data_IF_435971501864
#
_entry.id   IF_435971501864
#
_cell.length_a   1.000
_cell.length_b   1.000
_cell.length_c   1.000
_cell.angle_alpha   90.00
_cell.angle_beta   90.00
_cell.angle_gamma   90.00
#
_symmetry.space_group_name_H-M   'P 1'
#
loop_
_entity.id
_entity.type
_entity.pdbx_description
1 polymer ?
#
# COMPACT_ATOMS: atom_id res chain seq x y z
N UNK A 1 -42.93 -1.70 -2.34
CA UNK A 1 -41.67 -1.91 -1.86
C UNK A 1 -40.65 -1.62 -2.70
N UNK A 2 -39.90 -0.63 -2.96
CA UNK A 2 -38.95 0.10 -3.54
C UNK A 2 -37.42 -0.73 -3.11
N UNK A 3 -37.09 -1.48 -3.84
CA UNK A 3 -35.97 -1.79 -3.56
C UNK A 3 -34.97 -0.53 -3.57
N UNK A 4 -34.13 -0.07 -3.09
CA UNK A 4 -32.90 0.71 -2.64
C UNK A 4 -32.22 -0.17 -3.49
N UNK A 5 -31.34 0.83 -4.64
CA UNK A 5 -30.37 0.15 -5.35
C UNK A 5 -28.96 0.06 -4.47
N UNK A 6 -28.57 -1.70 -4.29
CA UNK A 6 -27.55 -1.72 -2.79
C UNK A 6 -26.33 -0.92 -4.02
N UNK A 7 -25.71 0.00 -3.28
CA UNK A 7 -24.69 0.71 -3.99
C UNK A 7 -23.38 -0.65 -3.72
N UNK A 8 -22.93 -0.82 -5.18
CA UNK A 8 -21.69 -2.14 -5.28
C UNK A 8 -20.82 -1.05 -4.27
N UNK A 9 -20.20 -1.95 -3.58
CA UNK A 9 -18.58 -1.39 -2.67
C UNK A 9 -18.09 -1.00 -3.55
N UNK A 10 -17.33 0.59 -3.55
CA UNK A 10 -17.01 1.41 -3.73
C UNK A 10 -15.03 0.80 -3.83
N UNK A 11 -14.58 0.69 -5.23
CA UNK A 11 -13.17 0.22 -5.01
C UNK A 11 -12.29 1.16 -4.49
N UNK A 12 -12.32 2.53 -4.86
CA UNK A 12 -11.14 3.39 -4.52
C UNK A 12 -10.87 3.71 -3.56
N UNK A 13 -11.75 3.31 -2.52
CA UNK A 13 -11.83 3.65 -0.99
C UNK A 13 -10.75 2.61 -0.64
N UNK A 14 -10.93 1.14 -0.82
CA UNK A 14 -10.14 0.29 -0.30
C UNK A 14 -8.67 0.31 -1.07
N UNK A 15 -8.47 0.97 -2.19
CA UNK A 15 -7.71 1.01 -2.78
C UNK A 15 -6.39 2.44 -1.97
N UNK A 16 -7.19 3.46 -2.11
CA UNK A 16 -6.52 4.65 -1.39
C UNK A 16 -5.97 3.79 0.60
N UNK A 17 -6.88 3.42 0.76
CA UNK A 17 -6.23 2.45 2.10
C UNK A 17 -5.53 1.61 2.38
N UNK A 18 -5.50 0.79 1.26
CA UNK A 18 -4.48 0.23 1.08
C UNK A 18 -3.11 0.23 0.64
N UNK A 19 -3.05 1.65 -0.07
CA UNK A 19 -2.06 2.53 -0.63
C UNK A 19 -1.41 3.55 0.71
N UNK A 20 -2.35 3.50 1.60
CA UNK A 20 -1.83 4.50 2.79
C UNK A 20 -1.30 4.05 3.71
N UNK A 21 -1.91 2.27 4.10
CA UNK A 21 -1.33 1.57 5.11
C UNK A 21 0.26 1.15 4.55
N UNK A 22 0.01 0.61 2.74
CA UNK A 22 1.89 0.47 2.83
C UNK A 22 2.61 1.38 2.52
N UNK A 23 2.26 2.45 2.39
CA UNK A 23 3.20 3.82 2.43
C UNK A 23 3.94 3.65 3.92
N UNK A 24 3.08 3.85 4.91
CA UNK A 24 3.25 3.49 6.27
C UNK A 24 4.09 3.06 6.82
N UNK A 25 3.56 1.51 6.34
CA UNK A 25 4.61 0.37 6.93
C UNK A 25 6.05 0.70 6.10
N UNK A 26 6.29 0.70 4.80
CA UNK A 26 7.24 0.91 4.14
C UNK A 26 7.90 2.21 4.76
N UNK A 27 7.34 3.06 4.79
CA UNK A 27 8.05 4.17 5.36
C UNK A 27 8.96 4.45 7.16
N UNK A 28 8.42 3.40 7.69
CA UNK A 28 8.76 2.59 9.08
C UNK A 28 10.10 1.87 8.89
N UNK A 29 9.22 0.64 7.46
CA UNK A 29 10.87 -0.14 7.36
C UNK A 29 12.29 0.81 6.77
N UNK A 30 11.81 1.71 5.97
CA UNK A 30 13.04 2.68 5.41
C UNK A 30 13.59 3.25 6.68
N UNK A 31 13.31 3.75 7.63
CA UNK A 31 13.64 3.93 9.19
C UNK A 31 14.28 3.18 10.20
N UNK A 32 13.58 1.89 10.07
CA UNK A 32 13.76 0.82 11.19
C UNK A 32 14.39 -0.25 10.58
N UNK A 33 14.46 -0.61 9.48
CA UNK A 33 15.13 -2.11 8.84
C UNK A 33 16.19 -2.55 9.48
N UNK A 34 16.52 -3.97 9.63
CA UNK A 34 17.47 -3.73 9.95
C UNK A 34 18.47 -3.96 8.17
N UNK A 35 19.58 -4.06 8.24
CA UNK A 35 20.74 -3.66 7.11
C UNK A 35 20.51 -2.56 6.34
N UNK A 36 19.67 -2.02 7.06
CA UNK A 36 20.26 -0.54 6.00
C UNK A 36 21.28 0.17 5.49
N UNK A 37 22.14 -0.25 6.07
CA UNK A 37 23.25 0.12 5.93
C UNK A 37 24.28 -0.67 5.19
N UNK A 38 23.96 -2.17 5.51
CA UNK A 38 24.37 -3.56 5.15
C UNK A 38 24.36 -4.09 4.20
N UNK A 39 24.99 -4.23 2.79
CA UNK A 39 24.63 -5.05 1.65
C UNK A 39 25.64 -4.84 0.45
N UNK A 40 26.07 -3.08 0.61
CA UNK A 40 27.19 -2.26 -0.27
C UNK A 40 27.82 -1.54 0.73
N UNK A 41 29.21 -1.26 0.41
CA UNK A 41 30.44 -0.43 1.07
C UNK A 41 30.05 0.95 0.62
N UNK A 42 28.40 1.32 0.28
CA UNK A 42 27.85 2.37 -0.32
C UNK A 42 26.46 3.37 1.03
N UNK A 43 26.76 4.58 1.27
CA UNK A 43 26.06 5.60 2.13
C UNK A 43 25.17 5.68 1.10
N UNK A 44 23.80 4.68 1.41
CA UNK A 44 23.09 5.10 0.36
C UNK A 44 22.10 6.90 1.30
N UNK A 45 21.78 7.07 0.51
CA UNK A 45 20.75 8.75 0.59
C UNK A 45 19.65 8.44 1.45
N UNK A 46 19.38 8.41 2.58
CA UNK A 46 18.27 8.13 3.41
C UNK A 46 16.89 8.80 2.46
N UNK A 47 17.18 9.50 2.16
CA UNK A 47 16.13 10.54 0.89
C UNK A 47 15.79 9.84 0.23
N UNK A 48 16.54 9.08 -0.82
CA UNK A 48 16.71 7.83 -1.38
C UNK A 48 15.86 6.60 -1.29
N UNK A 49 16.65 6.61 -0.16
CA UNK A 49 15.57 5.06 0.40
C UNK A 49 14.56 5.39 0.71
N UNK A 50 13.71 6.72 1.50
CA UNK A 50 12.56 6.84 2.08
C UNK A 50 11.94 6.74 0.63
N UNK A 51 12.40 7.14 -0.84
CA UNK A 51 11.65 7.69 -1.88
C UNK A 51 11.58 6.11 -2.36
N UNK A 52 12.15 5.61 -2.54
CA UNK A 52 12.05 3.78 -3.13
C UNK A 52 10.85 3.14 -2.69
N UNK A 53 11.52 3.23 -1.05
CA UNK A 53 10.14 2.23 -0.09
C UNK A 53 8.95 2.93 -0.34
N UNK A 54 8.70 4.15 -0.21
CA UNK A 54 7.39 5.16 -0.19
C UNK A 54 6.11 4.68 -1.19
N UNK A 55 7.06 4.36 -2.62
CA UNK A 55 6.47 4.13 -3.89
C UNK A 55 6.72 2.91 -4.04
N UNK A 56 7.17 2.01 -3.48
CA UNK A 56 6.65 0.26 -3.27
C UNK A 56 5.69 0.24 -2.25
N UNK A 57 5.79 0.70 -1.31
CA UNK A 57 4.44 0.62 -0.10
C UNK A 57 3.44 0.94 -0.99
N UNK A 58 3.54 2.49 -1.52
CA UNK A 58 1.96 3.05 -1.98
C UNK A 58 1.26 1.70 -3.01
N UNK A 59 2.51 1.16 -3.94
CA UNK A 59 2.09 0.65 -5.23
C UNK A 59 0.95 -1.11 -4.54
N UNK A 60 2.27 -1.46 -3.76
CA UNK A 60 1.65 -2.86 -2.95
C UNK A 60 0.40 -2.53 -2.28
N UNK A 61 0.68 -2.01 -1.49
CA UNK A 61 -0.77 -1.48 -0.58
C UNK A 61 -1.80 -1.23 -1.41
N UNK A 62 -1.78 -0.40 -2.60
CA UNK A 62 -3.12 -0.10 -3.55
C UNK A 62 -3.35 -1.50 -3.72
N UNK A 63 -2.76 -1.99 -4.30
CA UNK A 63 -2.59 -3.45 -5.21
C UNK A 63 -3.30 -4.56 -4.30
N UNK A 64 -2.96 -4.82 -2.82
CA UNK A 64 -3.73 -5.21 -1.57
C UNK A 64 -4.83 -4.66 -1.31
N UNK A 65 -5.52 -3.75 -1.72
CA UNK A 65 -6.43 -2.34 -1.67
C UNK A 65 -7.71 -3.08 -2.85
N UNK A 66 -7.11 -2.93 -3.97
CA UNK A 66 -7.89 -3.77 -4.77
C UNK A 66 -8.39 -4.94 -4.74
N UNK A 67 -7.01 -5.75 -4.37
CA UNK A 67 -7.51 -7.22 -4.41
C UNK A 67 -8.89 -7.18 -3.43
N UNK A 68 -8.30 -7.11 -2.19
CA UNK A 68 -9.75 -6.62 -1.11
C UNK A 68 -11.02 -6.72 -1.61
N UNK A 69 -11.12 -5.57 -2.16
CA UNK A 69 -12.56 -5.14 -3.15
C UNK A 69 -12.70 -5.46 -4.00
N UNK A 70 -11.73 -5.99 -5.02
CA UNK A 70 -12.25 -7.33 -6.44
C UNK A 70 -13.05 -8.68 -5.58
N UNK A 71 -12.26 -8.91 -4.50
CA UNK A 71 -12.86 -10.43 -3.23
C UNK A 71 -14.10 -9.63 -2.98
N UNK A 72 -14.64 -8.82 -2.45
CA UNK A 72 -15.70 -8.59 -1.71
C UNK A 72 -17.00 -8.05 -3.20
N UNK A 73 -16.11 -7.96 -3.88
CA UNK A 73 -17.12 -7.75 -5.83
C UNK A 73 -17.67 -9.36 -6.21
N UNK A 74 -16.87 -10.12 -5.99
CA UNK A 74 -16.89 -11.36 -6.80
C UNK A 74 -17.42 -12.42 -5.67
N UNK A 75 -17.36 -12.19 -4.35
CA UNK A 75 -17.84 -13.16 -3.73
C UNK A 75 -19.29 -12.43 -3.27
N UNK A 76 -20.02 -11.36 -4.28
CA UNK A 76 -21.44 -11.24 -4.23
C UNK A 76 -22.17 -12.39 -5.55
#
# INVERSE_FOLDING_TARGET
MSKRPRSNPKPIPFVVTGAVIGFVVFGVVSWLGPNRNEGFDITYDPGAALGYMSVLGLFLGALVGAAVAALFTYRR
#
